data_IF_049900892816
#
_entry.id   IF_049900892816
#
_cell.length_a   1.000
_cell.length_b   1.000
_cell.length_c   1.000
_cell.angle_alpha   90.00
_cell.angle_beta   90.00
_cell.angle_gamma   90.00
#
_symmetry.space_group_name_H-M   'P 1'
#
loop_
_entity.id
_entity.type
_entity.pdbx_description
1 polymer ?
#
# COMPACT_ATOMS: atom_id res chain seq x y z
N UNK A 1 16.84 24.82 0.62
CA UNK A 1 16.63 23.45 1.38
C UNK A 1 16.54 22.80 -0.06
N UNK A 2 17.00 21.37 0.40
CA UNK A 2 16.91 20.04 -0.22
C UNK A 2 15.62 19.20 -0.47
N UNK A 3 15.21 19.23 -2.04
CA UNK A 3 13.58 18.73 -1.98
C UNK A 3 13.85 17.26 -1.56
N UNK A 4 12.28 17.02 -1.32
CA UNK A 4 12.09 15.83 -0.45
C UNK A 4 13.11 14.55 -1.63
N UNK A 5 12.63 14.78 -3.12
CA UNK A 5 13.53 14.44 -3.95
C UNK A 5 14.89 14.10 -4.07
N UNK A 6 15.29 15.10 -4.04
CA UNK A 6 17.18 15.60 -3.86
C UNK A 6 17.35 14.83 -2.67
N UNK A 7 16.86 15.02 -1.39
CA UNK A 7 17.13 14.01 -0.15
C UNK A 7 17.00 12.39 -0.55
N UNK A 8 16.26 11.83 -1.15
CA UNK A 8 16.07 10.78 -1.42
C UNK A 8 16.72 10.35 -2.55
N UNK A 9 17.15 10.44 -3.50
CA UNK A 9 18.07 10.46 -4.51
C UNK A 9 19.56 10.61 -4.10
N UNK A 10 19.83 11.66 -3.73
CA UNK A 10 21.44 12.16 -3.04
C UNK A 10 21.22 11.45 -2.21
N UNK A 11 20.77 10.80 -0.63
CA UNK A 11 21.59 10.89 0.67
C UNK A 11 20.84 9.13 0.60
N UNK A 12 20.00 8.54 -0.02
CA UNK A 12 19.15 7.54 0.38
C UNK A 12 19.14 6.69 -0.81
N UNK A 13 20.11 6.88 -1.93
CA UNK A 13 20.12 6.14 -3.07
C UNK A 13 18.24 5.57 -3.89
N UNK A 14 17.51 6.33 -3.72
CA UNK A 14 16.21 5.63 -3.90
C UNK A 14 15.54 6.54 -4.97
N UNK A 15 15.48 6.10 -5.84
CA UNK A 15 14.39 6.76 -7.54
C UNK A 15 13.34 7.29 -7.18
N UNK A 16 12.98 8.25 -7.35
CA UNK A 16 11.63 8.52 -7.33
C UNK A 16 11.02 8.75 -8.26
N UNK A 17 9.83 8.21 -8.62
CA UNK A 17 8.65 8.07 -9.45
C UNK A 17 7.75 8.99 -9.34
N UNK A 18 7.55 9.70 -10.11
CA UNK A 18 6.31 10.69 -10.65
C UNK A 18 5.19 9.98 -11.11
N UNK A 19 4.13 10.54 -10.12
CA UNK A 19 2.89 10.12 -10.04
C UNK A 19 2.17 11.58 -10.55
N UNK A 20 1.41 10.95 -11.70
CA UNK A 20 0.25 12.23 -11.86
C UNK A 20 -0.92 12.52 -11.60
N UNK A 21 -1.27 13.73 -11.24
CA UNK A 21 -2.67 14.15 -9.94
C UNK A 21 -3.87 13.51 -10.83
N UNK A 22 -4.75 13.16 -9.76
CA UNK A 22 -6.21 12.09 -10.58
C UNK A 22 -6.03 11.03 -10.92
N UNK A 23 -4.84 10.32 -10.64
CA UNK A 23 -4.55 8.68 -11.42
C UNK A 23 -4.38 7.82 -9.90
N UNK A 24 -3.93 8.28 -8.55
CA UNK A 24 -3.53 7.23 -8.23
C UNK A 24 -4.06 6.18 -7.54
N UNK A 25 -5.63 6.19 -7.84
CA UNK A 25 -6.12 4.60 -8.05
C UNK A 25 -5.73 3.85 -9.35
N UNK A 26 -5.28 4.34 -10.55
CA UNK A 26 -4.93 3.42 -11.18
C UNK A 26 -2.97 3.26 -10.92
N UNK A 27 -2.31 4.57 -10.78
CA UNK A 27 -1.15 4.51 -10.58
C UNK A 27 -0.71 4.80 -9.14
N UNK A 28 -1.16 4.01 -8.12
CA UNK A 28 -0.54 3.67 -6.76
C UNK A 28 -0.85 2.35 -6.35
N UNK A 29 -0.08 1.63 -6.34
CA UNK A 29 -0.53 0.05 -6.01
C UNK A 29 -0.90 0.19 -4.48
N UNK A 30 -1.13 0.72 -3.42
CA UNK A 30 -1.66 0.78 -2.47
C UNK A 30 -3.10 1.07 -2.41
N UNK A 31 -2.98 2.54 -2.94
CA UNK A 31 -4.63 2.84 -3.80
C UNK A 31 -5.85 1.81 -4.28
N UNK A 32 -4.73 1.36 -5.20
CA UNK A 32 -5.35 0.07 -6.51
C UNK A 32 -5.85 -1.20 -6.03
N UNK A 33 -5.11 -1.96 -4.68
CA UNK A 33 -5.34 -2.61 -4.17
C UNK A 33 -5.55 -2.96 -2.47
N UNK A 34 -5.10 -1.87 -1.89
CA UNK A 34 -5.45 -2.44 -0.25
C UNK A 34 -6.20 -1.23 0.33
N UNK A 35 -6.03 -0.07 -0.09
CA UNK A 35 -6.68 1.09 0.91
C UNK A 35 -8.24 0.58 0.89
N UNK A 36 -9.29 0.11 -0.22
CA UNK A 36 -10.45 -0.05 -0.26
C UNK A 36 -10.68 -0.98 0.95
N UNK A 37 -10.03 -1.83 0.90
CA UNK A 37 -10.40 -2.77 1.95
C UNK A 37 -9.59 -2.52 3.59
N UNK A 38 -9.10 -2.01 3.10
CA UNK A 38 -8.30 -1.35 4.59
C UNK A 38 -8.98 -0.04 5.38
N UNK A 39 -9.57 0.58 4.45
CA UNK A 39 -10.59 1.98 5.25
C UNK A 39 -11.91 0.75 5.55
N UNK A 40 -12.77 -0.22 4.50
CA UNK A 40 -13.42 -0.45 4.99
C UNK A 40 -13.64 -1.32 6.20
N UNK A 41 -12.50 -1.79 6.82
CA UNK A 41 -11.98 -2.56 8.16
C UNK A 41 -11.75 -1.98 9.35
N UNK A 42 -10.80 -0.78 8.88
CA UNK A 42 -10.88 0.44 9.94
C UNK A 42 -12.42 1.25 10.52
N UNK A 43 -13.51 1.47 9.32
CA UNK A 43 -14.94 1.89 9.93
C UNK A 43 -15.75 0.23 10.25
N UNK A 44 -15.45 -0.46 10.33
CA UNK A 44 -16.05 -1.61 11.00
C UNK A 44 -15.79 -1.97 12.29
N UNK A 45 -14.46 -1.77 12.02
CA UNK A 45 -13.68 -1.80 13.62
C UNK A 45 -14.07 -0.84 14.66
N UNK A 46 -14.08 0.47 14.21
CA UNK A 46 -14.36 1.38 14.87
C UNK A 46 -15.69 1.77 15.36
N UNK A 47 -17.16 1.20 14.49
CA UNK A 47 -18.62 1.06 14.79
C UNK A 47 -18.25 0.00 15.38
N UNK A 48 -17.67 -0.87 15.68
CA UNK A 48 -18.17 -2.27 16.18
C UNK A 48 -17.66 -2.13 17.76
N UNK A 49 -16.36 -1.25 17.75
CA UNK A 49 -15.91 -0.77 19.55
C UNK A 49 -17.32 0.21 19.68
N UNK A 50 -17.81 1.20 19.13
CA UNK A 50 -18.79 2.09 19.58
C UNK A 50 -20.14 1.79 20.02
N UNK A 51 -20.24 -0.02 19.40
CA UNK A 51 -21.22 -0.69 19.86
C UNK A 51 -21.62 -0.98 21.56
N UNK A 52 -20.41 -0.75 21.96
CA UNK A 52 -20.49 -1.53 23.65
C UNK A 52 -19.62 -0.45 24.35
N UNK A 53 -18.89 0.40 23.57
CA UNK A 53 -17.95 1.43 24.70
C UNK A 53 -18.64 3.12 23.93
N UNK A 54 -18.58 4.28 25.06
CA UNK A 54 -18.66 5.48 25.04
C UNK A 54 -17.56 6.50 24.18
N UNK A 55 -17.36 7.32 23.05
CA UNK A 55 -16.56 8.05 22.51
C UNK A 55 -15.53 8.32 23.51
N UNK A 56 -14.32 8.51 23.46
CA UNK A 56 -13.08 8.76 23.97
C UNK A 56 -13.49 10.36 24.40
N UNK A 57 -12.93 10.49 25.80
CA UNK A 57 -13.30 11.71 26.57
C UNK A 57 -11.71 12.82 26.04
N UNK A 58 -10.36 12.06 25.87
CA UNK A 58 -9.41 13.01 25.27
C UNK A 58 -9.12 12.57 23.90
N UNK A 59 -7.91 13.60 23.39
CA UNK A 59 -7.36 13.36 22.31
C UNK A 59 -6.50 12.55 22.33
N UNK A 60 -6.19 12.34 23.67
CA UNK A 60 -5.06 10.52 23.84
C UNK A 60 -5.45 9.60 23.62
N UNK A 61 -6.63 9.32 24.45
CA UNK A 61 -7.13 8.06 24.30
C UNK A 61 -7.33 7.69 22.71
N UNK A 62 -8.65 8.77 21.81
CA UNK A 62 -8.93 8.68 20.56
C UNK A 62 -7.39 8.57 19.60
N UNK A 63 -6.10 9.28 19.51
CA UNK A 63 -5.50 8.84 18.90
C UNK A 63 -4.78 7.13 18.89
N UNK A 64 -5.04 6.83 20.93
CA UNK A 64 -4.96 5.41 20.89
C UNK A 64 -5.89 4.37 20.10
N UNK A 65 -6.96 4.67 20.36
CA UNK A 65 -8.18 3.71 19.91
C UNK A 65 -7.84 3.83 18.86
N UNK A 66 -7.70 4.57 17.57
CA UNK A 66 -7.42 4.79 16.32
C UNK A 66 -6.08 4.18 15.69
N UNK A 67 -5.26 4.21 16.37
CA UNK A 67 -3.67 3.11 16.26
C UNK A 67 -4.04 1.82 16.23
N UNK A 68 -4.69 1.51 17.49
CA UNK A 68 -5.25 0.19 17.18
C UNK A 68 -6.04 -0.38 16.64
N UNK A 69 -7.55 -0.12 16.13
CA UNK A 69 -7.55 -0.42 14.70
C UNK A 69 -6.89 0.10 13.76
N UNK A 70 -6.00 1.09 13.22
CA UNK A 70 -5.40 1.00 12.01
C UNK A 70 -4.49 -0.09 12.39
N UNK A 71 -3.64 -0.75 13.33
CA UNK A 71 -3.14 -1.82 13.63
C UNK A 71 -3.81 -3.60 13.18
N UNK A 72 -4.63 -3.03 13.84
CA UNK A 72 -5.85 -4.53 13.71
C UNK A 72 -6.67 -4.64 12.24
N UNK A 73 -6.73 -3.39 11.71
CA UNK A 73 -7.08 -3.60 9.97
C UNK A 73 -5.93 -4.00 9.05
N UNK A 74 -4.82 -3.32 9.59
CA UNK A 74 -3.32 -3.68 8.68
C UNK A 74 -3.25 -5.13 8.77
N UNK A 75 -3.34 -5.93 10.27
CA UNK A 75 -3.14 -7.20 10.14
C UNK A 75 -3.78 -8.27 8.88
N UNK A 76 -5.22 -7.69 8.64
CA UNK A 76 -6.53 -8.10 7.39
C UNK A 76 -5.99 -8.22 6.20
N UNK A 77 -4.75 -7.43 6.03
CA UNK A 77 -4.66 -7.07 4.30
C UNK A 77 -3.13 -8.38 4.30
N UNK A 78 -3.51 -9.37 3.06
CA UNK A 78 -2.79 -10.46 2.57
C UNK A 78 -1.58 -10.06 1.94
N UNK A 79 -0.24 -10.19 2.16
CA UNK A 79 0.68 -9.86 0.85
C UNK A 79 0.06 -9.91 -0.65
N UNK A 80 -0.57 -11.17 -0.38
CA UNK A 80 -1.14 -11.12 -1.99
C UNK A 80 -2.03 -10.58 -2.78
N UNK A 81 -2.18 -9.35 -1.47
CA UNK A 81 -3.32 -7.98 -1.80
C UNK A 81 -2.63 -7.17 -2.08
N UNK A 82 -1.30 -7.07 -1.59
CA UNK A 82 -0.24 -6.28 -2.02
C UNK A 82 0.57 -6.32 -3.26
N UNK A 83 1.28 -7.51 -3.26
CA UNK A 83 1.41 -8.00 -4.85
C UNK A 83 0.40 -7.59 -5.94
N UNK A 84 -0.79 -7.99 -6.09
CA UNK A 84 -1.78 -7.72 -6.93
C UNK A 84 -1.83 -6.42 -7.13
N UNK A 85 -1.22 -5.40 -6.72
CA UNK A 85 -1.63 -4.14 -6.52
C UNK A 85 -0.33 -3.36 -7.21
N UNK A 86 0.53 -3.71 -7.11
CA UNK A 86 1.97 -3.56 -8.07
C UNK A 86 1.86 -4.43 -9.49
N UNK A 87 1.21 -5.64 -9.88
CA UNK A 87 0.77 -6.32 -10.97
C UNK A 87 -0.36 -5.39 -12.17
N UNK A 88 -0.76 -4.80 -10.94
CA UNK A 88 -2.61 -4.53 -11.57
C UNK A 88 -1.81 -3.01 -12.13
N UNK A 89 -1.03 -2.25 -11.45
CA UNK A 89 -0.41 -0.68 -11.93
C UNK A 89 0.83 -1.20 -13.11
N UNK A 90 0.89 -2.16 -13.45
CA UNK A 90 1.87 -2.71 -14.38
C UNK A 90 3.41 -1.94 -13.65
N UNK A 91 4.23 -2.27 -12.68
CA UNK A 91 4.83 -2.03 -11.94
C UNK A 91 5.78 -3.52 -11.92
N UNK A 92 5.22 -4.44 -11.63
CA UNK A 92 5.37 -5.52 -11.65
C UNK A 92 5.36 -6.23 -12.99
N UNK A 93 6.97 -6.76 -14.01
CA UNK A 93 6.43 -7.32 -15.57
C UNK A 93 5.75 -8.62 -15.38
N UNK A 94 4.50 -8.77 -15.73
CA UNK A 94 3.69 -9.75 -16.18
C UNK A 94 4.31 -10.73 -17.34
N UNK A 95 4.41 -12.31 -17.04
CA UNK A 95 4.75 -13.27 -17.76
C UNK A 95 5.15 -14.58 -17.00
N UNK A 96 5.94 -15.28 -17.63
CA UNK A 96 6.15 -16.57 -17.20
C UNK A 96 6.75 -16.11 -15.84
N UNK A 97 6.99 -17.22 -15.23
CA UNK A 97 8.04 -17.55 -14.08
C UNK A 97 8.42 -18.26 -13.26
N UNK A 98 9.76 -18.81 -12.83
CA UNK A 98 10.33 -19.75 -12.64
C UNK A 98 9.60 -20.47 -11.35
N UNK A 99 10.08 -21.52 -10.67
CA UNK A 99 9.60 -21.95 -9.38
C UNK A 99 9.86 -21.48 -8.45
N UNK A 100 10.86 -20.97 -8.44
CA UNK A 100 10.98 -19.74 -7.19
C UNK A 100 9.96 -17.93 -7.51
N UNK A 101 9.66 -18.09 -8.81
CA UNK A 101 8.91 -16.82 -8.70
C UNK A 101 9.83 -15.54 -9.53
N UNK A 102 11.02 -15.86 -10.22
CA UNK A 102 11.94 -15.29 -10.83
C UNK A 102 11.02 -14.94 -12.45
N UNK A 103 11.51 -14.01 -12.87
CA UNK A 103 10.73 -13.62 -14.42
C UNK A 103 11.21 -14.35 -15.06
N UNK A 104 11.07 -14.79 -16.01
CA UNK A 104 11.56 -15.75 -17.07
C UNK A 104 11.59 -14.21 -18.32
N UNK A 105 12.99 -14.16 -18.79
CA UNK A 105 13.47 -13.50 -19.49
C UNK A 105 13.54 -14.20 -20.56
N UNK A 106 12.80 -14.52 -21.79
CA UNK A 106 12.96 -15.08 -23.64
C UNK A 106 14.48 -14.39 -23.91
N UNK A 107 15.67 -15.29 -24.17
CA UNK A 107 16.66 -14.60 -24.84
C UNK A 107 15.88 -14.20 -26.41
N UNK A 108 16.57 -13.18 -26.87
CA UNK A 108 16.38 -11.82 -28.01
C UNK A 108 16.69 -13.23 -29.41
N UNK A 109 15.37 -13.12 -30.24
CA UNK A 109 15.40 -14.09 -31.13
C UNK A 109 17.08 -13.76 -32.08
N UNK A 110 18.12 -14.58 -31.93
CA UNK A 110 19.15 -14.35 -32.81
C UNK A 110 18.74 -14.00 -34.75
N UNK A 111 19.50 -13.06 -34.84
CA UNK A 111 18.90 -12.06 -36.25
C UNK A 111 19.40 -13.29 -37.30
#
# INVERSE_FOLDING_TARGET
>A
MSSVRAKLEEEYCTEVEFVPPGITGLAQSMDVAVMHSFKAKCRSLYIKHHLSNEFCSTPQERRHLIAQIVAQAWETIDEETIARGFVKEGLIPTGPRTQDGAFIIPEPASE
#
